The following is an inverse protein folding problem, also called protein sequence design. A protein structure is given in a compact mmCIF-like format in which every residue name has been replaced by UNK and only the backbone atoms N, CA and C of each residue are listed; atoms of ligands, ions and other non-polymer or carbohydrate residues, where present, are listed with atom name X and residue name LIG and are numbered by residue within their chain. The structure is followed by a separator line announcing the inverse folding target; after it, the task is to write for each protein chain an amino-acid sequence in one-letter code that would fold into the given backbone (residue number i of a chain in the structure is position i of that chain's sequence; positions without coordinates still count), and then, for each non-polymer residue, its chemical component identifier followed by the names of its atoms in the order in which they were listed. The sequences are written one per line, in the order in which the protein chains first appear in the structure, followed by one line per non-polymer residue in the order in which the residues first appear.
data_IF_510897434724
#
_entry.id   IF_510897434724
#
_cell.length_a   1.000
_cell.length_b   1.000
_cell.length_c   1.000
_cell.angle_alpha   90.00
_cell.angle_beta   90.00
_cell.angle_gamma   90.00
#
_symmetry.space_group_name_H-M   'P 1'
#
loop_
_entity.id
_entity.type
_entity.pdbx_description
1 polymer ?
#
# COMPACT_ATOMS: atom_id res chain seq x y z
N UNK A 1 -13.99 21.61 7.01
CA UNK A 1 -13.04 21.31 6.36
C UNK A 1 -12.51 19.47 6.72
N UNK A 2 -11.84 18.94 5.21
CA UNK A 2 -11.83 17.65 5.83
C UNK A 2 -10.65 17.82 6.67
N UNK A 3 -10.70 16.66 7.41
CA UNK A 3 -9.70 16.18 8.46
C UNK A 3 -8.78 15.13 7.78
N UNK A 4 -6.99 15.58 8.16
CA UNK A 4 -6.17 14.35 8.27
C UNK A 4 -6.73 12.92 8.16
N UNK A 5 -7.52 12.80 9.25
CA UNK A 5 -8.22 11.63 9.69
C UNK A 5 -9.43 11.06 8.67
N UNK A 6 -9.90 12.13 8.38
CA UNK A 6 -11.02 11.59 6.83
C UNK A 6 -10.80 11.24 5.80
N UNK A 7 -9.02 12.35 5.83
CA UNK A 7 -8.28 11.67 4.58
C UNK A 7 -8.19 10.22 4.31
N UNK A 8 -7.22 10.06 5.43
CA UNK A 8 -6.77 8.55 5.66
C UNK A 8 -7.99 7.32 5.32
N UNK A 9 -9.18 7.80 6.35
CA UNK A 9 -10.25 6.88 5.96
C UNK A 9 -10.87 7.03 4.48
N UNK A 10 -10.78 8.00 3.65
CA UNK A 10 -11.04 8.43 2.51
C UNK A 10 -10.18 6.91 1.19
N UNK A 11 -8.73 7.19 2.11
CA UNK A 11 -7.77 6.47 0.39
C UNK A 11 -7.80 4.82 0.91
N UNK A 12 -7.97 4.77 2.80
CA UNK A 12 -7.77 3.53 3.11
C UNK A 12 -8.89 2.78 2.41
N UNK A 13 -10.47 3.29 2.51
CA UNK A 13 -11.35 2.46 1.86
C UNK A 13 -11.17 2.28 0.14
N UNK A 14 -10.42 3.37 -0.35
CA UNK A 14 -9.99 2.83 -1.46
C UNK A 14 -9.20 2.24 -1.70
N UNK A 15 -8.51 1.80 -1.09
CA UNK A 15 -7.47 0.29 -0.54
C UNK A 15 -8.30 -0.87 -0.71
N UNK A 16 -9.36 -1.17 0.50
CA UNK A 16 -10.45 -1.75 0.30
C UNK A 16 -11.05 -2.26 -0.77
N UNK A 17 -11.80 -1.02 -1.26
CA UNK A 17 -12.10 -1.33 -2.93
C UNK A 17 -11.37 -2.13 -4.08
N UNK A 18 -9.87 -1.36 -3.78
CA UNK A 18 -8.99 -1.94 -5.20
C UNK A 18 -8.84 -3.59 -4.31
N UNK A 19 -8.22 -4.14 -3.10
CA UNK A 19 -8.26 -5.34 -2.42
C UNK A 19 -9.60 -6.43 -2.50
N UNK A 20 -10.85 -5.58 -3.39
CA UNK A 20 -12.21 -6.16 -3.12
C UNK A 20 -12.03 -6.83 -4.67
N UNK A 21 -11.00 -6.14 -5.49
CA UNK A 21 -11.07 -6.73 -6.71
C UNK A 21 -9.82 -8.29 -6.85
N UNK A 22 -9.40 -8.90 -5.79
CA UNK A 22 -8.47 -9.99 -5.69
C UNK A 22 -9.66 -11.05 -5.85
N UNK A 23 -9.05 -12.37 -6.90
CA UNK A 23 -9.56 -13.50 -6.33
C UNK A 23 -8.82 -14.44 -5.39
N UNK A 24 -10.12 -14.34 -4.30
CA UNK A 24 -10.02 -15.21 -2.53
C UNK A 24 -9.08 -16.52 -3.12
N UNK A 25 -7.96 -17.07 -2.13
CA UNK A 25 -7.59 -18.62 -2.29
C UNK A 25 -7.59 -18.71 -0.67
N UNK A 26 -7.47 -19.76 -0.25
CA UNK A 26 -6.89 -20.11 1.05
C UNK A 26 -5.82 -20.12 1.69
N UNK A 27 -4.85 -20.02 1.02
CA UNK A 27 -3.54 -19.83 1.63
C UNK A 27 -2.90 -18.35 1.18
N UNK A 28 -3.55 -17.29 1.03
CA UNK A 28 -3.16 -15.75 0.81
C UNK A 28 -4.18 -15.00 1.00
N UNK A 29 -4.16 -13.66 1.78
CA UNK A 29 -4.50 -12.82 1.82
C UNK A 29 -4.94 -11.88 0.63
N UNK A 30 -6.26 -11.57 0.92
CA UNK A 30 -6.79 -10.30 -0.05
C UNK A 30 -6.38 -8.92 0.74
N UNK A 31 -5.47 -8.19 0.06
CA UNK A 31 -4.91 -7.18 0.30
C UNK A 31 -4.73 -6.05 -1.01
N UNK A 32 -5.42 -4.22 -0.30
CA UNK A 32 -5.38 -3.71 -1.82
C UNK A 32 -4.14 -2.47 -1.11
N UNK A 33 -3.85 -1.48 -1.80
CA UNK A 33 -2.68 -0.98 -2.06
C UNK A 33 -2.97 0.83 -2.92
N UNK A 34 -2.68 2.06 -2.28
CA UNK A 34 -3.15 2.99 -2.54
C UNK A 34 -1.54 3.99 -2.68
N UNK A 35 -1.30 3.95 -3.61
CA UNK A 35 0.05 4.86 -3.60
C UNK A 35 -0.49 6.58 -4.09
N UNK A 36 -0.34 7.73 -2.68
CA UNK A 36 -0.94 8.78 -2.88
C UNK A 36 0.00 10.02 -2.81
N UNK A 37 0.19 10.61 -4.03
CA UNK A 37 1.22 11.72 -4.28
C UNK A 37 0.63 12.85 -3.36
N UNK A 38 1.56 14.11 -3.46
CA UNK A 38 0.81 15.38 -3.11
C UNK A 38 1.11 16.43 -4.21
N UNK A 39 0.09 16.67 -4.89
CA UNK A 39 0.48 17.98 -6.12
C UNK A 39 -0.03 19.21 -5.16
N UNK A 40 1.18 20.71 -5.66
CA UNK A 40 0.46 21.70 -5.00
C UNK A 40 -0.69 22.43 -4.87
N UNK A 41 -1.62 21.43 -5.69
CA UNK A 41 -3.47 21.81 -5.53
C UNK A 41 -4.11 20.97 -4.36
N UNK A 42 -3.70 19.98 -4.16
CA UNK A 42 -4.03 18.30 -3.79
C UNK A 42 -3.18 17.37 -3.47
N UNK A 43 -4.03 16.30 -2.86
CA UNK A 43 -3.35 14.90 -3.41
C UNK A 43 -4.35 14.22 -3.95
N UNK A 44 -3.20 13.25 -4.73
CA UNK A 44 -3.21 12.72 -6.04
C UNK A 44 -2.84 11.27 -5.99
N UNK A 45 -3.92 10.36 -6.26
CA UNK A 45 -3.31 8.79 -6.22
C UNK A 45 -2.38 8.93 -7.51
N UNK A 46 -1.49 8.19 -7.27
CA UNK A 46 -0.29 8.05 -8.06
C UNK A 46 -0.49 6.48 -8.84
N UNK A 47 -0.78 5.48 -8.15
CA UNK A 47 -1.30 4.60 -8.20
C UNK A 47 -2.13 3.55 -7.25
N UNK A 48 -2.73 2.01 -7.61
CA UNK A 48 -3.26 1.76 -6.92
C UNK A 48 -2.65 0.45 -6.96
N UNK A 49 -2.52 -0.76 -6.32
CA UNK A 49 -2.23 -2.02 -6.88
C UNK A 49 -3.27 -2.94 -5.23
N UNK A 50 -3.35 -4.79 -5.49
CA UNK A 50 -4.23 -5.57 -5.20
C UNK A 50 -3.24 -6.46 -4.99
N UNK A 51 -3.71 -7.17 -3.71
CA UNK A 51 -2.38 -8.90 -4.16
C UNK A 51 -3.47 -9.64 -5.31
N UNK A 52 -2.09 -10.14 -6.06
CA UNK A 52 -2.28 -11.18 -7.22
C UNK A 52 -3.05 -10.39 -8.97
N UNK A 53 -2.94 -9.14 -8.62
CA UNK A 53 -3.39 -8.06 -9.79
C UNK A 53 -2.18 -8.58 -11.09
N UNK A 54 -1.05 -8.63 -10.64
CA UNK A 54 0.15 -8.46 -12.10
C UNK A 54 0.64 -10.29 -11.96
N UNK A 55 0.91 -10.66 -13.11
CA UNK A 55 1.43 -12.57 -13.05
C UNK A 55 2.15 -12.62 -12.04
N UNK A 56 2.23 -13.88 -11.59
CA UNK A 56 2.95 -14.31 -10.45
C UNK A 56 2.50 -13.93 -8.54
N UNK A 57 3.26 -13.98 -7.91
CA UNK A 57 2.31 -14.37 -6.65
C UNK A 57 3.22 -12.76 -6.05
N UNK A 58 2.30 -11.86 -6.49
CA UNK A 58 2.46 -10.56 -6.20
C UNK A 58 1.36 -9.77 -5.04
N UNK A 59 2.36 -8.80 -4.59
CA UNK A 59 1.24 -8.81 -3.17
C UNK A 59 0.84 -7.27 -3.58
N UNK A 60 -0.43 -6.49 -2.89
CA UNK A 60 -0.69 -5.28 -3.11
C UNK A 60 0.34 -3.96 -3.67
N UNK A 61 1.25 -3.59 -1.96
CA UNK A 61 2.54 -2.60 -2.53
C UNK A 61 3.29 -2.97 -3.40
N UNK A 62 3.90 -4.15 -3.83
CA UNK A 62 4.73 -4.61 -4.88
C UNK A 62 3.65 -4.10 -6.02
N UNK A 63 2.80 -4.51 -6.50
CA UNK A 63 1.57 -4.30 -7.68
C UNK A 63 2.04 -2.67 -7.66
N UNK A 64 1.24 -1.94 -6.74
CA UNK A 64 1.15 -0.68 -6.90
C UNK A 64 2.62 0.39 -7.12
N UNK A 65 3.56 0.01 -6.71
CA UNK A 65 5.01 0.25 -6.66
C UNK A 65 5.32 -0.18 -8.24
N UNK A 66 5.08 -1.06 -8.99
CA UNK A 66 5.65 -2.15 -10.11
C UNK A 66 4.59 -1.19 -11.32
N UNK A 67 3.75 -0.83 -11.02
CA UNK A 67 2.80 0.24 -11.54
C UNK A 67 3.01 1.50 -12.13
N UNK A 68 3.42 2.30 -10.64
CA UNK A 68 4.00 3.36 -10.86
C UNK A 68 5.37 3.38 -11.44
N UNK A 69 6.21 3.06 -11.23
CA UNK A 69 7.71 2.88 -11.85
C UNK A 69 7.49 2.47 -13.85
N UNK A 70 6.03 1.93 -14.04
CA UNK A 70 6.21 2.00 -15.25
C UNK A 70 5.62 3.19 -16.18
N UNK A 71 4.60 3.84 -15.35
CA UNK A 71 4.08 5.11 -15.79
C UNK A 71 4.69 5.45 -17.00
N UNK A 72 4.16 5.97 -18.28
CA UNK A 72 4.47 6.32 -19.47
C UNK A 72 4.72 8.18 -18.89
N UNK A 73 5.30 8.96 -20.24
CA UNK A 73 5.40 10.70 -19.60
C UNK A 73 3.85 11.31 -19.84
N UNK A 74 2.80 10.75 -20.42
CA UNK A 74 1.74 11.13 -20.72
C UNK A 74 0.94 10.90 -19.63
N UNK A 75 1.08 10.21 -18.78
CA UNK A 75 0.71 9.55 -17.17
C UNK A 75 0.91 10.46 -16.35
N UNK A 76 2.23 10.83 -16.45
CA UNK A 76 3.29 11.46 -15.53
C UNK A 76 2.59 12.99 -15.86
N UNK A 77 2.77 13.64 -16.79
CA UNK A 77 2.23 14.84 -17.28
C UNK A 77 1.23 15.78 -16.65
N UNK A 78 0.43 14.90 -15.91
CA UNK A 78 -0.85 15.26 -14.46
C UNK A 78 -0.14 15.15 -13.38
N UNK A 79 0.89 15.36 -13.06
CA UNK A 79 2.04 15.31 -11.14
C UNK A 79 3.01 16.73 -11.75
N UNK A 80 3.39 16.74 -10.76
CA UNK A 80 4.41 18.32 -10.31
C UNK A 80 5.88 17.75 -10.91
N UNK A 81 6.23 16.37 -10.95
CA UNK A 81 7.92 16.02 -11.70
C UNK A 81 6.91 14.86 -12.42
N UNK A 82 8.19 14.61 -13.49
CA UNK A 82 8.31 13.57 -14.78
C UNK A 82 8.92 12.11 -14.26
N UNK A 83 9.36 12.62 -12.75
CA UNK A 83 10.75 11.71 -12.17
C UNK A 83 9.72 10.71 -11.06
N UNK A 84 9.47 9.35 -11.55
CA UNK A 84 9.06 8.79 -10.11
C UNK A 84 9.11 8.38 -9.12
N UNK A 85 10.95 8.38 -8.94
CA UNK A 85 10.99 8.36 -7.45
C UNK A 85 10.75 9.57 -6.69
N UNK A 86 11.02 10.84 -7.18
CA UNK A 86 10.21 12.13 -6.67
C UNK A 86 9.29 12.14 -6.44
N UNK A 87 7.95 11.78 -6.95
CA UNK A 87 6.82 11.42 -6.49
C UNK A 87 6.74 10.86 -5.90
N UNK A 88 7.54 9.46 -5.45
CA UNK A 88 7.38 8.26 -4.80
C UNK A 88 7.58 8.46 -3.24
N UNK A 89 9.12 9.79 -3.18
CA UNK A 89 9.89 10.14 -2.11
C UNK A 89 8.27 10.75 -0.99
N UNK A 90 7.23 11.67 -1.86
CA UNK A 90 6.20 12.56 -1.75
C UNK A 90 4.76 11.83 -1.13
N UNK A 91 4.94 10.39 -1.89
CA UNK A 91 3.71 9.56 -1.77
C UNK A 91 3.48 9.07 -0.54
N UNK A 92 2.34 9.11 0.67
CA UNK A 92 1.50 8.20 1.06
C UNK A 92 1.49 6.93 0.78
N UNK A 93 1.66 6.04 1.20
CA UNK A 93 1.37 4.45 0.81
C UNK A 93 0.16 4.23 2.17
N UNK A 94 -0.63 4.08 1.58
CA UNK A 94 -2.16 3.19 2.56
C UNK A 94 -2.00 2.14 1.77
N UNK A 95 -2.33 0.96 2.57
CA UNK A 95 -2.17 -0.42 2.67
C UNK A 95 -3.39 -0.95 3.73
N UNK A 96 -4.31 -1.61 3.12
CA UNK A 96 -5.32 -2.72 3.96
C UNK A 96 -4.71 -3.04 5.14
N UNK A 97 -3.38 -3.73 4.90
CA UNK A 97 -3.00 -4.85 5.90
C UNK A 97 -1.20 -4.41 5.99
N UNK A 98 -0.64 -4.44 7.39
CA UNK A 98 0.66 -4.65 7.31
C UNK A 98 1.39 -5.33 6.41
N UNK A 99 2.37 -3.94 6.03
CA UNK A 99 3.27 -5.05 4.78
C UNK A 99 4.46 -5.79 5.11
N UNK A 100 4.23 -7.27 4.24
CA UNK A 100 5.15 -7.96 4.93
C UNK A 100 6.59 -7.65 4.88
N UNK A 101 7.33 -8.20 6.05
CA UNK A 101 8.68 -8.48 6.49
C UNK A 101 9.48 -9.48 5.88
N UNK A 102 8.62 -10.98 5.66
CA UNK A 102 9.44 -11.82 4.93
C UNK A 102 8.55 -12.48 3.65
N UNK A 103 9.12 -13.06 2.42
CA UNK A 103 8.49 -13.27 1.29
C UNK A 103 9.17 -14.63 0.94
N UNK A 104 8.47 -15.96 0.78
CA UNK A 104 8.94 -16.98 0.37
C UNK A 104 8.65 -16.58 -1.03
N UNK A 105 8.46 -15.86 -1.92
CA UNK A 105 8.70 -15.42 -3.50
C UNK A 105 10.18 -14.71 -3.32
N UNK A 106 10.32 -14.85 -4.47
CA UNK A 106 11.68 -14.47 -4.64
C UNK A 106 11.75 -12.85 -5.02
N UNK A 107 10.74 -12.27 -4.51
CA UNK A 107 10.55 -10.89 -4.54
C UNK A 107 10.82 -10.01 -3.35
N UNK A 108 11.72 -8.92 -3.24
CA UNK A 108 11.61 -8.37 -1.71
C UNK A 108 10.64 -8.24 -1.31
N UNK A 109 10.49 -8.23 -0.01
CA UNK A 109 9.52 -8.13 1.24
C UNK A 109 8.32 -6.61 1.16
N UNK A 110 7.98 -6.59 1.09
CA UNK A 110 6.98 -5.11 0.85
C UNK A 110 7.24 -4.14 1.57
N UNK A 111 8.14 -4.19 2.71
CA UNK A 111 8.38 -3.20 3.85
C UNK A 111 9.42 -2.90 2.73
N UNK A 112 10.68 -3.79 2.81
CA UNK A 112 11.52 -3.49 2.18
C UNK A 112 11.65 -2.44 0.91
N UNK A 113 10.74 -2.81 0.18
CA UNK A 113 10.51 -2.14 -0.97
C UNK A 113 10.00 -0.81 -1.16
N UNK A 114 9.11 -0.67 -0.02
CA UNK A 114 8.68 0.80 0.58
C UNK A 114 9.63 1.56 1.18
N UNK A 115 10.88 0.93 2.01
CA UNK A 115 12.04 1.68 2.26
C UNK A 115 12.81 1.89 0.74
N UNK A 116 13.05 1.02 0.03
CA UNK A 116 13.92 1.24 -1.10
C UNK A 116 13.18 2.62 -2.14
N UNK A 117 11.61 2.68 -2.55
CA UNK A 117 11.15 3.70 -2.99
C UNK A 117 11.43 5.01 -2.23
N UNK A 118 12.07 5.06 -0.92
CA UNK A 118 11.75 6.08 -0.12
C UNK A 118 10.26 6.82 -0.04
N UNK A 119 9.50 6.33 0.29
CA UNK A 119 8.27 6.95 0.38
C UNK A 119 8.13 7.58 1.92
N UNK A 120 7.25 8.57 1.94
CA UNK A 120 7.04 9.69 3.07
C UNK A 120 6.53 9.10 4.00
N UNK A 121 5.36 8.20 3.93
CA UNK A 121 4.34 7.65 5.04
C UNK A 121 3.82 6.21 4.92
N UNK A 122 3.33 5.25 5.37
CA UNK A 122 2.62 4.46 5.48
C UNK A 122 1.81 4.39 6.19
N UNK A 123 0.61 4.47 6.13
CA UNK A 123 -0.78 4.64 6.54
C UNK A 123 -1.48 2.99 6.28
N UNK A 124 -1.72 2.69 7.41
CA UNK A 124 -2.09 1.19 7.78
C UNK A 124 -3.39 0.80 8.27
N UNK A 125 -4.06 -0.06 8.19
CA UNK A 125 -5.16 -0.41 8.20
C UNK A 125 -5.39 -1.68 9.59
N UNK A 126 -4.80 -2.70 9.34
CA UNK A 126 -5.00 -3.61 10.18
C UNK A 126 -3.20 -4.42 10.20
N UNK A 127 -3.03 -4.82 11.51
CA UNK A 127 -1.65 -5.58 11.36
C UNK A 127 -1.90 -7.31 10.69
N UNK A 128 -0.81 -7.47 10.47
CA UNK A 128 -0.39 -8.90 9.84
C UNK A 128 -1.01 -9.87 11.25
N UNK A 129 -2.12 -10.54 11.09
CA UNK A 129 -2.78 -11.53 12.01
C UNK A 129 -1.25 -12.25 12.56
N UNK A 130 -1.62 -12.55 14.26
CA UNK A 130 -0.79 -13.75 14.65
C UNK A 130 -0.60 -14.93 14.21
N UNK A 131 -1.70 -15.37 13.94
CA UNK A 131 -1.98 -16.96 13.52
C UNK A 131 -1.52 -17.37 11.77
N UNK A 132 -0.60 -16.15 11.22
CA UNK A 132 -0.57 -16.64 9.48
C UNK A 132 1.25 -15.91 10.05
N UNK A 133 1.82 -14.87 10.15
CA UNK A 133 3.31 -14.88 10.27
C UNK A 133 3.65 -13.74 11.52
N UNK A 134 4.57 -13.70 12.05
CA UNK A 134 5.07 -12.19 13.01
C UNK A 134 5.61 -11.75 11.88
N UNK A 135 5.15 -10.26 11.57
CA UNK A 135 5.07 -9.44 10.92
C UNK A 135 5.85 -8.29 11.74
N UNK A 136 6.60 -7.59 11.00
CA UNK A 136 7.86 -6.83 11.51
C UNK A 136 7.92 -5.30 10.36
N UNK A 137 6.65 -5.03 9.71
CA UNK A 137 7.04 -4.45 8.85
C UNK A 137 6.83 -3.20 9.27
N UNK A 138 5.81 -2.60 9.71
CA UNK A 138 5.58 -1.42 10.17
C UNK A 138 7.14 -1.54 11.20
N UNK A 139 7.61 -1.71 12.03
CA UNK A 139 9.09 -2.00 12.58
C UNK A 139 10.34 -1.48 11.11
N UNK A 140 9.96 -2.45 10.50
CA UNK A 140 11.32 -1.90 9.73
C UNK A 140 11.07 -0.80 8.16
N UNK A 141 9.62 -0.39 8.50
CA UNK A 141 9.54 1.25 8.09
C UNK A 141 9.88 2.51 9.21
N UNK A 142 9.61 2.15 10.20
CA UNK A 142 9.86 3.15 11.28
C UNK A 142 11.24 3.48 11.76
N UNK A 143 12.15 2.02 11.60
CA UNK A 143 13.60 1.88 11.48
C UNK A 143 13.85 2.56 10.34
N UNK A 144 13.38 2.32 9.03
CA UNK A 144 14.34 3.31 7.80
C UNK A 144 13.82 4.82 7.59
N UNK A 145 13.13 5.49 8.81
CA UNK A 145 12.34 7.04 9.13
C UNK A 145 11.55 7.37 8.44
N UNK A 146 10.73 6.02 7.98
CA UNK A 146 9.37 6.38 7.64
C UNK A 146 8.01 6.05 8.22
N UNK A 147 7.75 7.60 7.94
CA UNK A 147 6.04 7.66 8.99
C UNK A 147 5.37 6.36 9.22
N UNK A 148 4.79 5.62 10.08
CA UNK A 148 4.08 4.37 10.53
C UNK A 148 2.71 5.15 11.16
N UNK A 149 1.24 5.74 10.27
CA UNK A 149 0.38 5.34 10.68
C UNK A 149 -0.71 4.60 10.93
N UNK A 150 -1.22 4.25 11.91
CA UNK A 150 -2.11 2.95 12.24
C UNK A 150 -4.11 3.77 12.20
N UNK A 151 -4.40 3.70 10.77
CA UNK A 151 -6.02 4.07 11.51
C UNK A 151 -7.11 3.60 12.07
N UNK A 152 -7.91 3.95 13.09
CA UNK A 152 -8.32 3.82 13.44
C UNK A 152 -10.43 3.29 13.44
N UNK A 153 -10.61 2.75 13.41
CA UNK A 153 -12.05 2.69 13.06
C UNK A 153 -12.41 1.60 12.12
N UNK A 154 -11.09 0.58 11.12
CA UNK A 154 -11.42 0.26 9.82
C UNK A 154 -10.53 -1.11 10.24
N UNK A 155 -10.31 -1.70 11.39
CA UNK A 155 -9.25 -2.63 11.84
C UNK A 155 -9.98 -4.27 11.45
N UNK A 156 -11.41 -3.82 11.34
CA UNK A 156 -12.04 -5.47 11.09
C UNK A 156 -12.73 -5.71 10.27
N UNK A 157 -12.72 -4.65 9.40
CA UNK A 157 -13.01 -4.16 7.62
C UNK A 157 -11.91 -4.96 7.21
N UNK A 158 -10.75 -4.29 7.36
CA UNK A 158 -9.36 -4.82 6.71
C UNK A 158 -9.34 -6.13 7.10
N UNK A 159 -9.96 -6.46 8.08
CA UNK A 159 -9.09 -8.09 8.52
C UNK A 159 -10.36 -8.88 7.90
N UNK A 160 -11.42 -8.47 7.88
CA UNK A 160 -12.55 -8.96 6.92
C UNK A 160 -12.43 -9.56 5.88
N UNK A 161 -11.62 -7.74 5.00
CA UNK A 161 -11.65 -7.98 3.65
C UNK A 161 -10.70 -9.03 2.99
N UNK A 162 -9.03 -8.88 4.75
CA UNK A 162 -7.70 -9.82 3.67
C UNK A 162 -8.37 -11.51 4.16
N UNK A 163 -9.04 -11.68 5.14
CA UNK A 163 -9.40 -13.13 4.93
C UNK A 163 -10.82 -13.76 4.20
N UNK A 164 -10.88 -13.23 2.84
CA UNK A 164 -12.28 -13.39 1.99
C UNK A 164 -11.86 -15.29 1.42
N UNK A 165 -10.71 -15.49 1.57
CA UNK A 165 -10.67 -16.34 0.69
C UNK A 165 -10.28 -17.72 1.87
N UNK A 166 -9.84 -17.02 3.72
CA UNK A 166 -9.81 -18.41 4.48
C UNK A 166 -11.09 -18.86 5.31
#
# INVERSE_FOLDING_TARGET
MTTETDTHIKYLRLALAEGAKCEPTPTAFCVGCVLVTRTPSELKVLSTGYSRELPGNTHAEANALAKARTMTPAELAQFPSQNIDELLREADCYTTLEPCSVRTSGLAPCADALVAAKIRRCIIGVGEPDDFVKCEGAQRLTDAGIEVIWVKGLEEECLAAARRGH
#
